data_IF_458824987193
#
_entry.id   IF_458824987193
#
_cell.length_a   1.000
_cell.length_b   1.000
_cell.length_c   1.000
_cell.angle_alpha   90.00
_cell.angle_beta   90.00
_cell.angle_gamma   90.00
#
_symmetry.space_group_name_H-M   'P 1'
#
loop_
_entity.id
_entity.type
_entity.pdbx_description
1 polymer ?
#
# COMPACT_ATOMS: atom_id res chain seq x y z
N UNK A 1 -31.30 -7.04 19.83
CA UNK A 1 -30.52 -7.64 20.78
C UNK A 1 -31.35 -8.82 21.31
N UNK A 2 -32.30 -9.40 21.71
CA UNK A 2 -32.75 -10.11 22.30
C UNK A 2 -33.03 -11.37 21.64
N UNK A 3 -33.49 -11.28 20.33
CA UNK A 3 -34.17 -12.25 19.30
C UNK A 3 -32.78 -12.57 18.65
N UNK A 4 -31.44 -12.29 18.69
CA UNK A 4 -29.88 -12.74 18.41
C UNK A 4 -29.39 -13.65 19.44
N UNK A 5 -29.93 -12.89 20.62
CA UNK A 5 -29.18 -13.83 22.02
C UNK A 5 -30.11 -15.28 22.20
N UNK A 6 -31.56 -14.97 21.83
CA UNK A 6 -32.13 -16.42 21.56
C UNK A 6 -31.93 -17.70 20.45
N UNK A 7 -32.12 -16.51 19.59
CA UNK A 7 -31.08 -17.33 18.11
C UNK A 7 -29.51 -18.29 18.19
N UNK A 8 -29.03 -17.71 19.15
CA UNK A 8 -27.89 -18.10 19.36
C UNK A 8 -27.75 -18.87 20.61
N UNK A 9 -28.83 -19.13 21.43
CA UNK A 9 -28.59 -20.09 22.35
C UNK A 9 -29.35 -21.33 21.55
N UNK A 10 -30.40 -21.20 20.95
CA UNK A 10 -31.09 -22.29 20.15
C UNK A 10 -30.16 -23.15 19.47
N UNK A 11 -29.29 -22.28 18.33
CA UNK A 11 -28.07 -23.03 17.45
C UNK A 11 -27.52 -23.70 18.81
N UNK A 12 -26.80 -22.67 19.64
CA UNK A 12 -25.92 -23.83 20.90
C UNK A 12 -26.23 -25.13 21.09
N UNK A 13 -27.37 -25.32 21.63
CA UNK A 13 -28.30 -26.13 22.01
C UNK A 13 -28.64 -27.36 20.70
N UNK A 14 -28.43 -26.99 19.27
CA UNK A 14 -28.91 -27.87 18.60
C UNK A 14 -27.23 -28.01 18.13
N UNK A 15 -26.15 -27.34 17.72
CA UNK A 15 -25.15 -27.67 17.32
C UNK A 15 -23.95 -28.51 18.36
N UNK A 16 -23.97 -27.93 19.59
CA UNK A 16 -23.41 -28.84 20.80
C UNK A 16 -23.94 -29.52 21.45
N UNK A 17 -25.00 -30.80 20.79
CA UNK A 17 -25.90 -31.90 21.82
C UNK A 17 -26.21 -31.53 22.56
N UNK A 18 -27.28 -30.68 22.97
CA UNK A 18 -28.31 -30.15 23.98
C UNK A 18 -27.66 -29.26 24.97
N UNK A 19 -28.05 -29.54 26.33
CA UNK A 19 -27.80 -28.88 27.36
C UNK A 19 -26.65 -29.07 28.09
N UNK A 20 -26.26 -30.41 28.19
CA UNK A 20 -25.13 -30.64 28.56
C UNK A 20 -23.66 -30.08 27.77
N UNK A 21 -23.62 -30.16 26.61
CA UNK A 21 -22.52 -29.29 25.80
C UNK A 21 -22.50 -28.02 25.72
N UNK A 22 -23.64 -27.08 25.77
CA UNK A 22 -23.79 -25.95 26.05
C UNK A 22 -23.41 -25.47 27.32
N UNK A 23 -23.25 -26.21 28.12
CA UNK A 23 -23.21 -25.84 29.92
C UNK A 23 -21.62 -25.95 29.60
N UNK A 24 -21.09 -26.83 29.04
CA UNK A 24 -19.44 -27.75 28.91
C UNK A 24 -18.99 -26.30 28.30
N UNK A 25 -19.37 -25.81 27.05
CA UNK A 25 -18.84 -24.59 26.17
C UNK A 25 -18.78 -23.90 27.25
N UNK A 26 -20.25 -23.05 27.71
CA UNK A 26 -19.85 -21.70 28.79
C UNK A 26 -19.17 -22.01 29.91
N UNK A 27 -18.61 -23.25 29.96
CA UNK A 27 -17.75 -23.11 31.09
C UNK A 27 -16.16 -23.05 30.82
N UNK A 28 -15.69 -24.02 29.65
CA UNK A 28 -14.33 -23.94 28.81
C UNK A 28 -14.02 -22.28 28.67
N UNK A 29 -14.98 -21.91 27.52
CA UNK A 29 -14.60 -20.86 27.05
C UNK A 29 -14.99 -19.48 27.02
N UNK A 30 -15.59 -19.85 27.84
CA UNK A 30 -16.16 -18.60 28.96
C UNK A 30 -16.79 -17.43 28.02
N UNK A 31 -16.62 -17.41 26.96
CA UNK A 31 -16.84 -16.02 25.42
C UNK A 31 -18.37 -16.33 25.59
N UNK A 32 -19.34 -14.69 25.49
CA UNK A 32 -20.26 -14.55 25.02
C UNK A 32 -20.17 -13.89 23.94
N UNK A 33 -20.92 -13.67 22.93
CA UNK A 33 -21.69 -14.94 22.34
C UNK A 33 -21.20 -16.39 22.06
N UNK A 34 -21.38 -17.43 22.16
CA UNK A 34 -21.34 -18.60 21.74
C UNK A 34 -20.32 -18.97 20.18
N UNK A 35 -19.01 -19.16 20.56
CA UNK A 35 -18.46 -19.52 19.48
C UNK A 35 -18.92 -21.10 18.43
N UNK A 36 -19.29 -20.45 17.04
CA UNK A 36 -19.42 -21.72 16.35
C UNK A 36 -18.36 -21.66 14.91
N UNK A 37 -18.41 -22.73 14.52
CA UNK A 37 -17.03 -22.78 13.81
C UNK A 37 -17.28 -24.20 13.04
N UNK A 38 -16.32 -24.32 12.27
CA UNK A 38 -16.18 -25.49 11.36
C UNK A 38 -14.54 -26.01 12.35
N UNK A 39 -15.15 -27.32 12.46
CA UNK A 39 -13.94 -28.37 13.16
C UNK A 39 -12.91 -29.04 11.61
N UNK A 40 -11.75 -28.47 12.81
CA UNK A 40 -10.76 -28.18 11.67
C UNK A 40 -9.85 -29.83 11.96
N UNK A 41 -9.96 -30.27 13.43
CA UNK A 41 -9.13 -31.42 13.91
C UNK A 41 -9.29 -31.51 14.47
N UNK A 42 -8.27 -32.56 16.10
CA UNK A 42 -8.02 -32.80 17.25
C UNK A 42 -7.07 -32.84 17.14
N UNK A 43 -5.95 -32.61 18.03
CA UNK A 43 -4.88 -33.10 18.66
C UNK A 43 -4.51 -34.53 19.41
N UNK A 44 -3.15 -35.01 19.61
CA UNK A 44 -3.12 -36.68 20.31
C UNK A 44 -3.76 -36.05 22.24
N UNK A 45 -3.84 -34.95 22.56
CA UNK A 45 -3.90 -34.38 23.94
C UNK A 45 -5.84 -33.91 24.43
N UNK A 46 -6.47 -34.41 23.05
CA UNK A 46 -7.59 -34.27 22.78
C UNK A 46 -8.58 -33.01 22.66
N UNK A 47 -7.30 -31.83 22.22
CA UNK A 47 -7.60 -30.99 22.35
C UNK A 47 -8.31 -30.35 20.80
N UNK A 48 -9.37 -30.20 20.63
CA UNK A 48 -10.44 -29.55 19.63
C UNK A 48 -10.07 -28.53 18.29
N UNK A 49 -9.87 -28.61 17.40
CA UNK A 49 -9.32 -26.95 16.92
C UNK A 49 -10.53 -26.49 15.61
N UNK A 50 -10.91 -25.22 16.22
CA UNK A 50 -12.10 -24.65 15.17
C UNK A 50 -12.02 -23.47 14.42
N UNK A 51 -12.43 -23.03 13.27
CA UNK A 51 -12.25 -22.18 12.52
C UNK A 51 -13.56 -21.59 12.11
N UNK A 52 -13.73 -20.08 11.62
CA UNK A 52 -14.79 -19.83 11.37
C UNK A 52 -14.20 -18.23 10.70
N UNK A 53 -13.63 -17.87 9.60
CA UNK A 53 -13.25 -17.17 9.23
C UNK A 53 -14.95 -15.93 8.43
N UNK A 54 -15.97 -16.31 8.26
CA UNK A 54 -17.33 -15.65 8.12
C UNK A 54 -17.31 -14.76 9.33
N UNK A 55 -17.62 -15.47 10.54
CA UNK A 55 -18.44 -14.48 11.21
C UNK A 55 -17.44 -13.49 12.33
N UNK A 56 -16.28 -14.08 12.48
CA UNK A 56 -14.97 -13.39 13.36
C UNK A 56 -13.96 -12.65 12.47
N UNK A 57 -13.74 -11.74 13.42
CA UNK A 57 -12.54 -10.80 12.98
C UNK A 57 -11.32 -11.80 13.26
N UNK A 58 -10.15 -11.50 12.50
CA UNK A 58 -8.85 -12.05 12.16
C UNK A 58 -8.45 -11.85 13.37
N UNK A 59 -7.51 -12.76 14.26
CA UNK A 59 -7.28 -13.06 15.27
C UNK A 59 -8.28 -13.73 16.38
N UNK A 60 -9.60 -13.94 16.18
CA UNK A 60 -10.91 -14.54 16.68
C UNK A 60 -11.40 -15.43 15.91
N UNK A 61 -10.74 -15.51 15.10
CA UNK A 61 -11.26 -16.49 13.81
C UNK A 61 -10.79 -18.19 13.90
N UNK A 62 -10.18 -18.34 14.92
CA UNK A 62 -9.48 -19.98 15.63
C UNK A 62 -9.78 -19.65 16.76
N UNK A 63 -9.78 -21.05 17.28
CA UNK A 63 -9.63 -20.95 18.45
C UNK A 63 -9.47 -22.91 18.86
N UNK A 64 -9.50 -23.04 19.87
CA UNK A 64 -8.83 -24.13 20.69
C UNK A 64 -10.45 -24.00 21.58
N UNK A 65 -10.56 -25.78 21.93
CA UNK A 65 -11.52 -26.44 22.69
C UNK A 65 -10.53 -27.21 23.83
N UNK A 66 -10.20 -27.35 24.99
CA UNK A 66 -9.21 -28.06 25.39
C UNK A 66 -9.86 -29.39 25.28
N UNK A 67 -9.02 -30.66 25.49
CA UNK A 67 -9.76 -31.58 26.11
C UNK A 67 -9.68 -32.33 27.36
N UNK A 68 -9.05 -30.84 27.87
CA UNK A 68 -8.62 -31.46 29.65
C UNK A 68 -9.39 -29.81 30.05
N UNK A 69 -10.53 -29.78 30.55
CA UNK A 69 -11.22 -28.66 30.95
C UNK A 69 -10.46 -28.00 32.09
N UNK A 70 -9.75 -28.80 32.94
CA UNK A 70 -9.83 -28.44 34.66
C UNK A 70 -8.14 -28.25 34.38
N UNK A 71 -7.41 -28.87 34.06
CA UNK A 71 -5.82 -28.44 33.39
C UNK A 71 -5.56 -28.20 32.24
N UNK A 72 -6.00 -27.24 31.47
CA UNK A 72 -5.27 -26.31 30.41
C UNK A 72 -4.57 -25.56 30.83
N UNK A 73 -3.61 -25.46 29.46
CA UNK A 73 -2.40 -24.48 29.42
C UNK A 73 -2.18 -24.41 28.20
N UNK A 74 -2.63 -22.97 27.50
CA UNK A 74 -1.96 -22.40 26.18
C UNK A 74 -0.30 -23.15 25.83
N UNK A 75 0.31 -23.65 26.80
CA UNK A 75 1.44 -23.97 26.15
C UNK A 75 1.69 -25.75 26.06
N UNK A 76 0.03 -26.36 26.34
CA UNK A 76 -0.31 -27.69 25.89
C UNK A 76 -0.88 -27.96 24.41
N UNK A 77 -0.85 -26.65 23.87
CA UNK A 77 -1.18 -27.04 22.28
C UNK A 77 0.17 -27.50 21.76
N UNK A 78 0.16 -28.68 21.07
CA UNK A 78 1.22 -28.89 20.62
C UNK A 78 1.90 -28.36 19.31
N UNK A 79 2.75 -28.39 18.86
CA UNK A 79 3.77 -27.60 17.89
C UNK A 79 3.23 -27.55 16.37
N UNK A 80 2.77 -28.92 16.10
CA UNK A 80 1.83 -29.07 14.45
C UNK A 80 0.84 -28.09 14.94
N UNK A 81 0.22 -27.79 15.59
CA UNK A 81 -1.71 -27.26 16.16
C UNK A 81 -1.05 -25.59 16.14
N UNK A 82 -0.10 -25.10 16.83
CA UNK A 82 0.66 -24.36 17.63
C UNK A 82 0.58 -23.65 16.53
N UNK A 83 1.61 -23.22 15.10
CA UNK A 83 1.64 -22.32 14.14
C UNK A 83 0.72 -22.14 13.23
N UNK A 84 -0.61 -23.22 13.37
CA UNK A 84 -1.81 -22.91 12.80
C UNK A 84 -2.85 -21.93 13.72
N UNK A 85 -2.37 -22.69 14.69
CA UNK A 85 -3.34 -21.73 15.63
C UNK A 85 -2.93 -20.00 16.14
N UNK A 86 -1.57 -19.52 15.96
CA UNK A 86 -1.12 -18.64 15.71
C UNK A 86 -1.27 -17.56 14.35
N UNK A 87 -1.23 -18.47 13.18
CA UNK A 87 -1.71 -18.33 11.63
C UNK A 87 -0.24 -18.10 11.30
N UNK A 88 0.57 -18.15 11.76
CA UNK A 88 1.87 -18.67 10.77
C UNK A 88 1.57 -19.46 9.34
N UNK A 89 0.85 -20.62 9.47
CA UNK A 89 0.65 -21.28 9.09
C UNK A 89 -0.92 -21.27 8.57
N UNK A 90 -1.69 -21.35 6.94
CA UNK A 90 -2.75 -21.39 6.44
C UNK A 90 -3.19 -22.82 6.88
N UNK A 91 -2.57 -23.98 6.35
CA UNK A 91 -3.26 -25.32 6.35
C UNK A 91 -2.90 -25.72 8.29
N UNK A 92 -4.20 -26.46 8.56
CA UNK A 92 -3.66 -27.20 9.75
C UNK A 92 -3.13 -28.44 9.63
N UNK A 93 -2.53 -29.83 10.14
CA UNK A 93 -1.99 -30.60 9.97
C UNK A 93 -2.49 -31.35 9.41
N UNK A 94 -3.66 -31.52 9.38
CA UNK A 94 -4.16 -32.47 8.75
C UNK A 94 -4.63 -32.39 7.58
N UNK A 95 -4.48 -31.23 7.12
CA UNK A 95 -4.68 -31.03 5.04
C UNK A 95 -3.29 -30.24 5.01
N UNK A 96 -1.88 -30.60 6.03
CA UNK A 96 -1.01 -29.97 5.27
C UNK A 96 -0.35 -30.77 4.18
N UNK A 97 -0.06 -32.06 4.28
CA UNK A 97 0.43 -33.02 3.16
C UNK A 97 0.16 -32.34 1.78
N UNK A 98 -1.07 -32.19 1.59
CA UNK A 98 -2.10 -32.06 0.34
C UNK A 98 -1.60 -30.93 -0.32
N UNK A 99 -1.85 -29.94 0.83
CA UNK A 99 -1.76 -28.23 0.89
C UNK A 99 0.33 -28.09 -0.13
N UNK A 100 0.87 -28.41 1.11
CA UNK A 100 2.47 -28.82 0.13
C UNK A 100 2.22 -29.81 -1.42
N UNK A 101 1.92 -30.41 -1.84
CA UNK A 101 2.12 -31.33 -2.50
C UNK A 101 1.17 -30.78 -3.56
N UNK A 102 0.07 -29.38 -3.71
CA UNK A 102 -0.50 -28.73 -4.43
C UNK A 102 1.08 -27.36 -4.68
N UNK A 103 1.00 -27.06 -3.67
CA UNK A 103 2.26 -26.18 -3.86
C UNK A 103 3.63 -26.47 -4.34
N UNK A 104 4.18 -27.72 -4.25
CA UNK A 104 4.69 -28.03 -5.21
C UNK A 104 5.24 -28.36 -6.54
N UNK A 105 3.75 -28.16 -6.86
CA UNK A 105 3.70 -28.04 -8.69
C UNK A 105 4.13 -26.75 -8.52
N UNK A 106 3.94 -25.60 -7.84
CA UNK A 106 4.80 -24.06 -8.52
C UNK A 106 6.08 -24.25 -8.10
N UNK A 107 6.21 -24.97 -7.60
CA UNK A 107 8.07 -24.98 -7.31
C UNK A 107 8.67 -25.12 -9.02
N UNK A 108 9.46 -24.53 -9.56
CA UNK A 108 9.67 -24.18 -10.72
C UNK A 108 11.09 -24.93 -10.18
N UNK A 109 11.39 -26.09 -10.33
CA UNK A 109 12.72 -26.75 -10.25
C UNK A 109 14.05 -25.86 -10.27
N UNK A 110 14.84 -25.41 -9.71
CA UNK A 110 15.97 -24.87 -10.02
C UNK A 110 16.39 -26.26 -11.36
N UNK A 111 16.08 -25.54 -12.34
CA UNK A 111 16.81 -26.67 -13.69
C UNK A 111 18.40 -26.53 -13.36
N UNK A 112 19.11 -27.98 -13.95
CA UNK A 112 20.74 -27.38 -13.28
C UNK A 112 21.50 -26.51 -14.22
N UNK A 113 20.94 -25.65 -14.58
CA UNK A 113 21.48 -24.34 -15.40
C UNK A 113 21.25 -23.21 -14.45
N UNK A 114 22.01 -22.84 -14.26
CA UNK A 114 22.17 -21.61 -13.52
C UNK A 114 22.18 -20.35 -14.79
N UNK A 115 21.33 -19.58 -14.84
CA UNK A 115 21.45 -18.40 -16.14
C UNK A 115 22.44 -17.02 -15.26
N UNK A 116 22.88 -17.09 -13.90
CA UNK A 116 23.73 -16.64 -13.48
C UNK A 116 24.83 -16.70 -14.39
N UNK A 117 25.60 -15.26 -15.26
CA UNK A 117 26.61 -15.50 -15.47
C UNK A 117 28.02 -16.29 -15.20
N UNK A 118 28.00 -16.44 -13.88
CA UNK A 118 28.98 -17.26 -13.05
C UNK A 118 28.34 -18.20 -12.39
N UNK A 119 29.31 -19.11 -12.53
CA UNK A 119 29.16 -20.69 -12.08
C UNK A 119 29.46 -20.86 -10.49
N UNK A 120 29.94 -19.53 -10.09
CA UNK A 120 30.32 -19.85 -8.61
C UNK A 120 29.31 -18.31 -7.46
N UNK A 121 29.60 -18.29 -6.83
CA UNK A 121 28.85 -17.70 -5.63
C UNK A 121 29.96 -16.13 -5.01
N UNK A 122 30.94 -16.69 -6.08
CA UNK A 122 32.52 -15.77 -5.39
C UNK A 122 32.30 -14.30 -5.71
N UNK A 123 31.67 -14.00 -7.10
CA UNK A 123 31.61 -13.02 -8.01
C UNK A 123 32.75 -13.16 -8.95
N UNK A 124 32.98 -11.97 -10.06
CA UNK A 124 34.08 -12.07 -11.09
C UNK A 124 35.55 -12.10 -10.32
N UNK A 125 35.98 -12.74 -10.10
CA UNK A 125 37.28 -12.72 -9.53
C UNK A 125 38.72 -12.42 -10.79
N UNK A 126 38.86 -11.75 -10.74
CA UNK A 126 40.33 -11.46 -12.15
C UNK A 126 41.68 -11.99 -11.37
N UNK A 127 41.89 -12.79 -12.20
CA UNK A 127 43.17 -13.58 -11.99
C UNK A 127 44.23 -13.22 -11.59
N UNK A 128 44.64 -11.72 -11.06
CA UNK A 128 45.38 -10.87 -10.58
C UNK A 128 44.49 -9.36 -10.93
N UNK A 129 43.96 -8.66 -9.75
CA UNK A 129 43.76 -7.56 -9.71
C UNK A 129 44.77 -6.72 -9.16
N UNK A 130 45.87 -6.45 -10.51
CA UNK A 130 47.06 -5.52 -10.24
C UNK A 130 46.51 -4.41 -10.03
N UNK A 131 46.42 -3.34 -9.01
CA UNK A 131 45.99 -2.37 -8.59
C UNK A 131 47.04 -1.48 -9.28
N UNK A 132 48.20 -1.43 -9.58
CA UNK A 132 49.40 -1.22 -10.02
C UNK A 132 49.79 0.29 -8.78
N UNK A 133 49.34 -0.41 -7.76
CA UNK A 133 50.10 0.40 -6.45
C UNK A 133 48.69 1.21 -5.74
N UNK A 134 47.81 1.81 -7.10
CA UNK A 134 46.55 2.84 -6.77
C UNK A 134 45.94 2.44 -5.61
N UNK A 135 45.60 3.45 -4.77
CA UNK A 135 44.50 3.15 -3.55
C UNK A 135 42.93 3.03 -4.00
N UNK A 136 42.50 2.71 -2.97
CA UNK A 136 41.08 1.60 -3.55
C UNK A 136 40.42 3.16 -2.91
N UNK A 137 39.84 3.93 -4.02
CA UNK A 137 39.21 4.54 -4.46
C UNK A 137 38.08 5.25 -3.45
N UNK A 138 37.22 3.89 -3.01
CA UNK A 138 35.60 3.19 -2.45
C UNK A 138 36.15 3.98 -0.80
N UNK A 139 37.81 3.58 -0.91
CA UNK A 139 38.43 4.12 0.88
C UNK A 139 38.04 5.33 1.00
N UNK A 140 38.12 6.44 -0.08
CA UNK A 140 38.78 7.62 -0.22
C UNK A 140 37.46 8.24 -0.06
N UNK A 141 36.88 8.29 1.00
CA UNK A 141 35.43 9.15 1.35
C UNK A 141 35.60 10.52 2.87
N UNK A 142 34.47 11.41 2.16
CA UNK A 142 34.86 12.18 2.65
C UNK A 142 34.04 11.87 4.00
N UNK A 143 34.60 12.77 5.33
CA UNK A 143 34.64 12.48 6.67
C UNK A 143 33.03 13.20 7.41
N UNK A 144 32.48 13.77 6.70
CA UNK A 144 30.94 14.30 6.81
C UNK A 144 30.39 15.32 5.26
N UNK A 145 29.79 15.56 5.54
CA UNK A 145 28.96 16.60 4.12
C UNK A 145 29.57 17.72 4.16
N UNK A 146 30.32 18.27 2.70
CA UNK A 146 31.06 19.34 2.85
C UNK A 146 32.18 19.59 3.29
N UNK A 147 32.67 18.48 4.11
CA UNK A 147 34.04 18.67 5.07
C UNK A 147 35.39 17.98 4.52
N UNK A 148 34.92 17.37 3.36
CA UNK A 148 36.55 16.44 3.07
C UNK A 148 36.79 15.54 3.77
N UNK A 149 38.09 14.90 3.40
CA UNK A 149 38.99 14.11 4.41
C UNK A 149 40.12 14.79 4.20
N UNK A 150 40.91 15.08 5.64
CA UNK A 150 42.27 15.64 5.82
C UNK A 150 43.37 14.40 5.25
N UNK A 151 42.74 12.98 6.06
CA UNK A 151 43.70 12.15 6.03
C UNK A 151 44.25 11.72 5.13
N UNK A 152 43.44 11.62 4.06
CA UNK A 152 43.56 11.05 2.65
C UNK A 152 43.66 12.46 1.22
N UNK A 153 43.68 13.75 1.85
CA UNK A 153 44.11 14.64 1.27
C UNK A 153 42.80 15.52 -0.22
N UNK A 154 41.41 14.60 0.52
CA UNK A 154 40.17 15.12 0.02
C UNK A 154 40.14 16.58 0.55
N UNK A 155 39.67 17.63 -0.12
CA UNK A 155 39.53 18.90 -0.23
C UNK A 155 37.82 18.56 0.38
N UNK A 156 37.54 19.71 0.90
CA UNK A 156 36.04 20.01 1.33
C UNK A 156 35.21 20.32 -0.11
N UNK A 157 34.30 19.62 -0.34
CA UNK A 157 33.25 19.59 -1.35
C UNK A 157 33.77 19.16 -2.59
N UNK A 158 34.85 18.37 -2.54
CA UNK A 158 35.25 17.57 -3.83
C UNK A 158 34.37 16.02 -3.59
N UNK A 159 34.23 15.84 -4.99
CA UNK A 159 33.11 14.57 -5.22
C UNK A 159 33.63 13.45 -4.92
N UNK A 160 32.66 12.78 -4.28
CA UNK A 160 33.51 11.51 -4.02
C UNK A 160 33.80 10.51 -5.46
N UNK A 161 34.49 9.30 -5.23
CA UNK A 161 34.92 8.71 -6.42
C UNK A 161 34.35 7.41 -6.50
N UNK A 162 33.61 7.13 -5.59
CA UNK A 162 33.02 5.82 -5.49
C UNK A 162 31.55 5.71 -6.65
N UNK A 163 31.24 4.85 -7.33
CA UNK A 163 29.95 4.71 -7.83
C UNK A 163 29.10 4.51 -7.06
N UNK A 164 27.78 5.32 -7.29
CA UNK A 164 26.54 5.57 -7.00
C UNK A 164 25.44 4.93 -7.70
N UNK A 165 24.65 3.74 -7.27
CA UNK A 165 24.04 3.47 -7.64
C UNK A 165 23.03 4.26 -8.44
N UNK A 166 22.32 3.96 -9.32
CA UNK A 166 21.20 5.03 -10.20
C UNK A 166 20.13 4.86 -9.45
N UNK A 167 19.14 6.04 -9.03
CA UNK A 167 18.23 6.37 -7.93
C UNK A 167 18.91 6.60 -6.38
N UNK A 168 19.95 6.54 -6.50
CA UNK A 168 20.64 6.66 -4.56
C UNK A 168 20.91 8.52 -4.58
N UNK A 169 20.22 8.85 -3.47
CA UNK A 169 20.31 10.69 -3.29
C UNK A 169 21.50 11.00 -3.72
N UNK A 170 22.87 10.22 -3.31
CA UNK A 170 23.89 10.85 -3.59
C UNK A 170 24.22 10.75 -4.76
N UNK A 171 23.94 10.37 -5.93
CA UNK A 171 23.70 10.42 -7.55
C UNK A 171 23.39 11.62 -8.25
N UNK A 172 24.26 12.35 -8.85
CA UNK A 172 23.82 13.67 -9.52
C UNK A 172 22.69 13.07 -10.46
N UNK A 173 22.50 12.35 -10.97
CA UNK A 173 21.63 11.83 -12.30
C UNK A 173 20.50 11.69 -11.42
N UNK A 174 19.93 11.50 -10.30
CA UNK A 174 19.54 10.96 -9.72
C UNK A 174 18.86 12.51 -8.82
N UNK A 175 19.43 13.21 -9.14
CA UNK A 175 19.33 14.78 -8.28
C UNK A 175 18.36 15.45 -9.38
N UNK A 176 17.15 15.89 -8.85
CA UNK A 176 16.57 16.49 -10.18
C UNK A 176 16.60 17.94 -10.10
N UNK A 177 17.33 18.72 -10.99
CA UNK A 177 17.05 20.06 -10.67
C UNK A 177 16.05 20.75 -10.18
N UNK A 178 16.20 21.74 -9.22
CA UNK A 178 14.97 22.99 -9.75
C UNK A 178 14.86 23.34 -10.50
N UNK A 179 13.88 22.79 -11.56
CA UNK A 179 13.23 23.90 -12.70
C UNK A 179 12.16 24.69 -12.40
N UNK A 180 12.39 26.40 -11.92
CA UNK A 180 10.40 26.84 -12.22
C UNK A 180 10.08 27.45 -13.77
N UNK A 181 9.36 27.69 -14.17
CA UNK A 181 8.37 27.54 -14.92
C UNK A 181 8.26 28.97 -15.36
N UNK A 182 8.49 29.79 -14.46
CA UNK A 182 8.70 31.31 -14.69
C UNK A 182 8.80 32.29 -13.55
N UNK A 183 8.50 33.57 -13.33
CA UNK A 183 8.56 34.24 -11.78
C UNK A 183 7.01 35.54 -11.96
N UNK A 184 6.47 35.54 -11.03
CA UNK A 184 5.31 36.40 -10.69
C UNK A 184 5.49 37.56 -11.00
N UNK A 185 7.04 38.47 -11.16
CA UNK A 185 7.12 39.75 -11.11
C UNK A 185 8.20 39.84 -12.00
N UNK A 186 8.27 39.32 -13.26
CA UNK A 186 8.85 39.13 -13.80
C UNK A 186 8.70 40.59 -15.47
N UNK A 187 7.79 41.22 -15.10
CA UNK A 187 7.22 42.70 -15.66
C UNK A 187 7.70 44.10 -14.89
N UNK A 188 8.57 43.29 -13.39
CA UNK A 188 8.93 44.57 -12.50
C UNK A 188 10.35 43.91 -12.07
N UNK A 189 10.74 43.37 -13.05
CA UNK A 189 12.68 43.00 -12.71
C UNK A 189 12.54 41.83 -12.10
N UNK A 190 11.56 40.92 -12.10
CA UNK A 190 11.26 39.39 -10.89
C UNK A 190 11.89 39.46 -9.62
N UNK A 191 11.48 38.55 -8.65
CA UNK A 191 11.26 38.26 -7.54
C UNK A 191 10.85 37.12 -7.09
N UNK A 192 10.40 36.09 -7.52
CA UNK A 192 9.38 36.07 -6.96
C UNK A 192 8.68 34.32 -8.02
N UNK A 193 9.87 33.42 -8.65
CA UNK A 193 10.08 32.39 -9.34
C UNK A 193 8.91 31.32 -8.76
N UNK A 194 8.18 30.70 -9.69
CA UNK A 194 7.48 29.51 -9.12
C UNK A 194 7.93 28.57 -10.26
N UNK A 195 7.84 26.83 -9.45
CA UNK A 195 8.03 25.73 -9.98
C UNK A 195 6.93 24.90 -10.81
N UNK A 196 5.22 25.10 -10.16
CA UNK A 196 4.06 25.35 -10.53
C UNK A 196 3.23 26.57 -10.03
N UNK A 197 1.92 26.15 -11.19
CA UNK A 197 0.96 27.24 -10.95
C UNK A 197 0.05 27.01 -9.24
N UNK A 198 0.23 26.08 -8.69
CA UNK A 198 0.05 26.12 -7.36
C UNK A 198 0.84 26.64 -6.62
N UNK A 199 1.82 26.68 -6.42
CA UNK A 199 2.96 27.82 -5.99
C UNK A 199 3.15 29.55 -6.34
N UNK A 200 2.70 29.31 -7.37
CA UNK A 200 2.58 30.95 -8.21
C UNK A 200 1.48 31.48 -7.29
N UNK A 201 0.09 30.67 -7.29
CA UNK A 201 -1.15 31.15 -6.52
C UNK A 201 -0.82 31.14 -5.03
N UNK A 202 -0.06 30.16 -4.20
CA UNK A 202 1.01 30.45 -3.19
C UNK A 202 1.49 31.76 -2.57
N UNK A 203 1.77 32.38 -3.53
CA UNK A 203 3.04 33.53 -3.75
C UNK A 203 2.26 35.07 -4.35
N UNK A 204 1.03 34.79 -4.78
CA UNK A 204 0.11 35.77 -4.73
C UNK A 204 -0.43 36.54 -3.25
N UNK A 205 -0.83 37.63 -2.98
CA UNK A 205 -1.02 38.54 -2.59
C UNK A 205 -2.74 38.28 -2.39
N UNK A 206 -3.04 38.61 -1.40
CA UNK A 206 -4.95 38.19 -1.09
C UNK A 206 -5.50 39.14 -1.67
N UNK A 207 -4.68 40.29 -2.15
CA UNK A 207 -5.21 41.37 -2.96
C UNK A 207 -5.88 40.60 -4.78
N UNK A 208 -4.23 40.31 -5.42
CA UNK A 208 -3.67 40.07 -6.54
C UNK A 208 -5.07 38.95 -6.74
N UNK A 209 -5.33 38.12 -5.83
CA UNK A 209 -6.27 37.08 -5.98
C UNK A 209 -7.52 37.68 -5.99
N UNK A 210 -8.02 38.28 -5.64
CA UNK A 210 -9.63 39.17 -5.60
C UNK A 210 -9.72 40.20 -6.85
N UNK A 211 -8.26 40.41 -7.36
CA UNK A 211 -8.26 40.91 -8.74
C UNK A 211 -8.68 39.82 -9.54
N UNK A 212 -7.66 38.91 -9.81
CA UNK A 212 -8.35 37.44 -10.99
C UNK A 212 -9.51 37.16 -10.76
N UNK A 213 -9.98 36.78 -9.46
CA UNK A 213 -11.03 36.47 -9.49
C UNK A 213 -12.07 37.30 -9.69
N UNK A 214 -11.91 38.56 -9.67
CA UNK A 214 -13.04 39.64 -10.37
C UNK A 214 -12.89 40.05 -11.47
N UNK A 215 -12.06 39.79 -12.75
CA UNK A 215 -11.45 39.41 -13.87
C UNK A 215 -12.31 38.41 -14.33
N UNK A 216 -11.87 37.30 -14.38
CA UNK A 216 -12.71 35.54 -14.06
C UNK A 216 -14.44 36.01 -13.97
N UNK A 217 -14.51 36.30 -13.18
CA UNK A 217 -16.63 37.03 -13.25
C UNK A 217 -16.89 38.16 -13.87
N UNK A 218 -16.11 39.10 -13.95
CA UNK A 218 -16.55 39.96 -15.13
C UNK A 218 -15.93 39.56 -16.38
N UNK A 219 -15.00 38.35 -16.98
CA UNK A 219 -15.09 37.99 -17.87
C UNK A 219 -16.20 36.53 -17.85
N UNK A 220 -16.49 36.28 -17.45
CA UNK A 220 -18.10 35.12 -17.27
C UNK A 220 -19.04 35.97 -17.68
N UNK A 221 -19.03 37.33 -16.89
CA UNK A 221 -20.43 37.72 -17.40
C UNK A 221 -20.41 38.27 -18.59
N UNK A 222 -19.32 39.22 -19.72
CA UNK A 222 -19.45 39.63 -20.55
C UNK A 222 -19.63 37.91 -20.96
N UNK A 223 -18.96 36.89 -21.19
CA UNK A 223 -19.47 35.53 -22.24
C UNK A 223 -21.02 35.41 -21.97
N UNK A 224 -21.68 35.71 -20.99
CA UNK A 224 -23.13 35.40 -20.87
C UNK A 224 -23.80 36.14 -21.16
N UNK A 225 -23.34 37.49 -21.55
CA UNK A 225 -24.42 38.66 -21.94
C UNK A 225 -24.15 38.36 -23.41
N UNK A 226 -22.97 38.15 -24.11
CA UNK A 226 -22.70 37.75 -25.52
C UNK A 226 -23.87 36.51 -26.28
N UNK A 227 -23.77 35.46 -25.12
CA UNK A 227 -24.02 34.10 -25.55
C UNK A 227 -25.74 34.98 -25.75
N UNK A 228 -26.22 35.79 -24.36
CA UNK A 228 -27.59 36.41 -24.38
C UNK A 228 -28.19 36.85 -25.56
N UNK A 229 -27.22 37.89 -25.84
CA UNK A 229 -27.35 38.57 -27.65
C UNK A 229 -27.24 37.82 -28.28
N UNK A 230 -26.71 36.67 -28.54
CA UNK A 230 -26.48 35.65 -29.57
C UNK A 230 -27.90 34.87 -29.87
N UNK A 231 -28.44 34.57 -28.62
CA UNK A 231 -29.53 33.63 -28.13
C UNK A 231 -30.87 34.38 -28.72
N UNK A 232 -30.82 36.03 -28.69
CA UNK A 232 -31.63 36.59 -28.96
C UNK A 232 -31.89 36.96 -30.48
N UNK A 233 -30.66 36.73 -31.11
CA UNK A 233 -30.44 37.34 -32.75
C UNK A 233 -30.95 36.18 -32.98
N UNK A 234 -30.90 34.08 -32.73
CA UNK A 234 -31.16 33.33 -33.18
C UNK A 234 -32.49 33.34 -33.55
N UNK A 235 -33.31 33.68 -31.75
CA UNK A 235 -34.98 33.86 -31.89
C UNK A 235 -35.64 34.80 -32.85
N UNK A 236 -34.60 35.63 -33.08
CA UNK A 236 -35.25 36.59 -34.16
C UNK A 236 -35.59 36.24 -35.28
N UNK A 237 -34.32 35.68 -35.78
CA UNK A 237 -34.25 34.89 -36.96
C UNK A 237 -34.60 33.71 -37.25
N UNK A 238 -35.39 33.08 -36.49
CA UNK A 238 -36.29 31.69 -36.24
C UNK A 238 -37.19 32.36 -36.45
N UNK A 239 -37.84 33.15 -35.97
CA UNK A 239 -39.46 34.04 -35.94
C UNK A 239 -39.34 34.58 -37.21
N UNK A 240 -38.36 35.00 -38.10
CA UNK A 240 -38.48 35.43 -39.43
C UNK A 240 -38.75 34.27 -40.66
N UNK A 241 -38.10 33.35 -40.47
CA UNK A 241 -38.17 31.88 -41.17
C UNK A 241 -39.62 31.48 -40.95
N UNK A 242 -40.39 31.92 -40.09
CA UNK A 242 -41.98 31.46 -39.74
C UNK A 242 -43.04 32.37 -40.96
N UNK A 243 -42.74 33.20 -41.22
CA UNK A 243 -43.21 34.26 -41.89
C UNK A 243 -43.23 34.20 -43.30
N UNK A 244 -42.85 33.04 -43.88
CA UNK A 244 -42.84 32.89 -44.89
C UNK A 244 -44.03 31.92 -45.71
N UNK A 245 -44.81 32.57 -46.32
CA UNK A 245 -45.98 31.74 -47.29
C UNK A 245 -45.94 30.61 -47.63
N UNK A 246 -46.92 29.15 -47.76
CA UNK A 246 -46.70 28.06 -48.36
C UNK A 246 -48.05 28.90 -49.09
N UNK A 247 -47.46 29.49 -50.75
CA UNK A 247 -48.39 29.96 -51.49
C UNK A 247 -47.38 29.15 -52.82
N UNK A 248 -48.48 28.58 -53.89
CA UNK A 248 -47.68 27.92 -55.03
C UNK A 248 -48.28 26.66 -55.08
N UNK A 249 -49.40 26.13 -56.09
CA UNK A 249 -49.75 25.25 -56.84
C UNK A 249 -48.45 24.09 -57.01
#
# INVERSE_FOLDING_TARGET
>A
MVYHIIRTFQASLKYRGGWKGLFEHMYTNGDYPFKFGTYMGCDAAGNRYYENRVDYPFGQHRWVEPGDIHNFDSASIPPEWHGWMVSMNDAPPIVEEDYIGERKKHIIPLESVSHAPADHNVGHQEKLFNFHHLTNLSTVRSRGFGIGNPIVGLPPGAKDSYYTQPGSPYNEASIRPRVNIGDLDEDKGGGRPYKSMKWAERLRTPAEKAAIEKEKMDAVKRAVDVEKASAAMRKMAMAARGAGSVAGA
#
